data_IF_559043785884
#
_entry.id   IF_559043785884
#
_cell.length_a   1.000
_cell.length_b   1.000
_cell.length_c   1.000
_cell.angle_alpha   90.00
_cell.angle_beta   90.00
_cell.angle_gamma   90.00
#
_symmetry.space_group_name_H-M   'P 1'
#
loop_
_entity.id
_entity.type
_entity.pdbx_description
1 polymer ?
#
# COMPACT_ATOMS: atom_id res chain seq x y z
N UNK A 1 10.56 22.66 13.08
CA UNK A 1 10.40 21.79 14.89
C UNK A 1 9.98 20.07 14.79
N UNK A 2 11.19 19.58 14.85
CA UNK A 2 10.60 18.37 14.75
C UNK A 2 10.37 18.45 16.36
N UNK A 3 9.09 17.42 16.05
CA UNK A 3 8.04 16.97 16.99
C UNK A 3 8.45 16.22 17.71
N UNK A 4 9.70 15.25 18.01
CA UNK A 4 10.08 14.36 18.93
C UNK A 4 9.69 12.92 18.92
N UNK A 5 8.43 12.78 18.02
CA UNK A 5 8.14 11.43 17.31
C UNK A 5 8.57 10.67 16.41
N UNK A 6 9.29 9.82 16.89
CA UNK A 6 10.10 8.82 16.12
C UNK A 6 9.49 7.54 15.85
N UNK A 7 9.38 6.83 14.76
CA UNK A 7 8.99 5.21 14.25
C UNK A 7 10.14 4.51 14.19
N UNK A 8 10.27 3.27 14.36
CA UNK A 8 10.87 2.55 14.04
C UNK A 8 10.54 1.37 13.68
N UNK A 9 11.32 0.00 12.83
CA UNK A 9 10.95 -0.98 12.51
C UNK A 9 11.98 -2.13 13.65
N UNK A 10 11.34 -3.10 14.12
CA UNK A 10 11.69 -3.96 14.97
C UNK A 10 11.24 -5.41 14.39
N UNK A 11 12.33 -5.89 13.90
CA UNK A 11 12.16 -7.84 13.70
C UNK A 11 11.59 -8.23 14.92
N UNK A 12 10.97 -9.59 14.89
CA UNK A 12 10.16 -10.30 15.82
C UNK A 12 9.26 -11.57 15.22
N UNK A 13 9.74 -12.42 16.25
CA UNK A 13 8.84 -13.56 15.58
C UNK A 13 7.35 -13.33 15.85
N UNK A 14 7.07 -14.45 14.73
CA UNK A 14 5.40 -14.06 14.20
C UNK A 14 4.42 -14.10 15.18
N UNK A 15 4.84 -14.87 16.13
CA UNK A 15 3.99 -15.49 17.05
C UNK A 15 3.66 -14.47 18.27
N UNK A 16 4.96 -13.65 18.57
CA UNK A 16 4.97 -12.53 19.32
C UNK A 16 4.18 -10.89 18.92
N UNK A 17 5.06 -11.00 17.54
CA UNK A 17 4.09 -10.01 16.61
C UNK A 17 2.40 -10.14 17.01
N UNK A 18 1.70 -11.15 16.27
CA UNK A 18 0.43 -11.29 16.38
C UNK A 18 -0.11 -11.25 18.10
N UNK A 19 0.65 -11.45 19.11
CA UNK A 19 0.08 -11.04 20.27
C UNK A 19 0.74 -10.08 21.00
N UNK A 20 1.41 -9.09 20.58
CA UNK A 20 1.33 -7.48 20.44
C UNK A 20 1.00 -6.86 19.71
N UNK A 21 0.44 -7.23 18.57
CA UNK A 21 -0.53 -6.68 17.85
C UNK A 21 -2.24 -6.26 18.09
N UNK A 22 -2.50 -7.08 18.81
CA UNK A 22 -3.76 -6.97 19.76
C UNK A 22 -3.64 -6.06 20.34
N UNK A 23 -2.62 -5.88 21.86
CA UNK A 23 -2.62 -4.81 22.73
C UNK A 23 -2.04 -3.27 21.94
N UNK A 24 -1.56 -3.30 20.81
CA UNK A 24 -1.55 -2.18 20.33
C UNK A 24 -0.20 -1.48 20.62
N UNK A 25 0.37 -1.76 21.65
CA UNK A 25 1.12 -0.50 22.18
C UNK A 25 2.36 -1.56 23.40
N UNK A 26 3.69 -1.06 23.17
CA UNK A 26 4.51 -2.23 24.32
C UNK A 26 5.33 -1.17 25.52
N UNK A 27 5.37 -1.45 26.01
CA UNK A 27 6.43 -0.54 27.60
C UNK A 27 7.27 -0.50 26.67
N UNK A 28 8.35 0.75 26.79
CA UNK A 28 9.58 1.01 26.80
C UNK A 28 10.08 1.07 27.90
N UNK A 29 10.64 0.96 28.71
CA UNK A 29 11.15 1.28 29.99
C UNK A 29 9.64 2.18 30.74
N UNK A 30 10.12 3.43 30.76
CA UNK A 30 8.83 4.82 31.25
C UNK A 30 8.48 5.07 30.58
N UNK A 31 7.85 4.36 28.93
CA UNK A 31 7.20 5.10 27.72
C UNK A 31 6.66 3.71 27.53
N UNK A 32 4.93 4.17 26.51
CA UNK A 32 4.39 3.78 26.06
C UNK A 32 4.70 3.73 24.40
N UNK A 33 4.96 3.17 23.59
CA UNK A 33 5.16 2.95 22.30
C UNK A 33 4.03 2.43 21.48
N UNK A 34 3.33 3.26 20.52
CA UNK A 34 2.02 2.72 19.63
C UNK A 34 2.70 1.51 18.58
N UNK A 35 2.52 0.55 18.47
CA UNK A 35 2.80 -0.73 17.53
C UNK A 35 1.57 -0.80 16.22
N UNK A 36 1.69 -1.21 15.19
CA UNK A 36 1.61 -1.37 13.91
C UNK A 36 2.17 -2.47 13.26
N UNK A 37 1.03 -3.75 13.14
CA UNK A 37 1.44 -4.85 12.42
C UNK A 37 2.46 -4.36 11.23
N UNK A 38 3.25 -4.02 10.64
CA UNK A 38 4.04 -4.49 9.14
C UNK A 38 2.99 -5.13 7.51
N UNK A 39 2.43 -4.71 7.18
CA UNK A 39 1.86 -5.02 6.04
C UNK A 39 2.88 -5.54 5.39
N UNK A 40 2.71 -7.30 4.93
CA UNK A 40 3.18 -7.77 4.08
C UNK A 40 3.93 -6.91 2.79
N UNK A 41 5.07 -6.59 3.05
CA UNK A 41 5.84 -6.19 1.73
C UNK A 41 5.69 -7.53 0.32
N UNK A 42 4.70 -7.15 -0.30
CA UNK A 42 4.90 -7.76 -1.66
C UNK A 42 5.96 -7.49 -2.50
N UNK A 43 6.85 -9.25 -2.31
CA UNK A 43 7.85 -9.09 -3.44
C UNK A 43 8.02 -8.77 -4.87
N UNK A 44 8.61 -7.80 -5.54
CA UNK A 44 8.91 -7.61 -6.61
C UNK A 44 9.84 -8.19 -7.49
N UNK A 45 10.13 -8.53 -8.48
CA UNK A 45 11.00 -8.83 -9.37
C UNK A 45 11.24 -7.58 -9.89
N UNK A 46 12.59 -7.61 -9.83
CA UNK A 46 13.40 -6.55 -10.34
C UNK A 46 13.80 -5.69 -11.45
N UNK A 47 13.62 -7.48 -12.53
CA UNK A 47 13.69 -7.28 -13.77
C UNK A 47 12.81 -6.85 -14.55
N UNK A 48 11.50 -7.72 -14.11
CA UNK A 48 10.15 -7.42 -14.86
C UNK A 48 8.86 -6.51 -14.54
N UNK A 49 9.26 -6.12 -13.02
CA UNK A 49 8.85 -5.35 -12.27
C UNK A 49 7.07 -6.32 -11.43
N UNK A 50 6.85 -7.32 -11.86
CA UNK A 50 5.79 -7.88 -11.37
C UNK A 50 6.03 -8.45 -9.59
N UNK A 51 4.36 -8.63 -9.41
CA UNK A 51 4.97 -9.09 -8.27
C UNK A 51 4.77 -10.60 -8.08
N UNK A 52 5.64 -11.53 -7.12
CA UNK A 52 5.10 -12.78 -6.71
C UNK A 52 6.35 -13.43 -7.30
N UNK A 53 7.88 -13.39 -7.67
CA UNK A 53 8.51 -13.56 -7.73
C UNK A 53 9.92 -13.20 -7.90
N UNK A 54 11.12 -13.55 -7.98
CA UNK A 54 12.40 -12.81 -7.65
C UNK A 54 13.50 -12.75 -9.06
N UNK A 55 14.51 -11.61 -8.97
CA UNK A 55 15.20 -11.79 -10.47
C UNK A 55 15.11 -13.11 -11.04
N UNK A 56 16.24 -13.71 -10.13
CA UNK A 56 16.45 -15.46 -10.57
C UNK A 56 16.04 -16.21 -11.07
N UNK A 57 14.12 -15.80 -10.57
CA UNK A 57 13.44 -17.21 -10.89
C UNK A 57 12.51 -16.14 -12.44
N UNK A 58 13.03 -14.81 -12.88
CA UNK A 58 12.09 -14.27 -13.31
C UNK A 58 12.21 -15.05 -15.09
N UNK A 59 10.96 -15.75 -15.33
CA UNK A 59 10.80 -15.99 -16.85
C UNK A 59 10.12 -14.95 -17.66
N UNK A 60 10.09 -13.80 -17.43
CA UNK A 60 9.50 -12.62 -18.27
C UNK A 60 10.66 -12.50 -19.36
N UNK A 61 10.04 -12.22 -20.93
CA UNK A 61 11.31 -11.97 -21.45
C UNK A 61 12.08 -10.26 -21.64
N UNK A 62 11.00 -9.77 -21.09
CA UNK A 62 11.20 -8.46 -20.83
C UNK A 62 12.04 -8.00 -19.77
N UNK A 63 13.06 -7.05 -20.11
CA UNK A 63 14.23 -6.62 -19.14
C UNK A 63 14.23 -5.20 -18.77
N UNK A 64 13.54 -4.74 -17.51
CA UNK A 64 13.71 -3.53 -17.03
C UNK A 64 14.40 -3.26 -16.35
N UNK A 65 15.37 -3.94 -16.05
CA UNK A 65 16.29 -3.53 -14.24
C UNK A 65 17.09 -2.60 -14.61
N UNK A 66 17.26 -2.05 -15.61
CA UNK A 66 17.80 -0.75 -16.07
C UNK A 66 17.09 0.64 -16.24
N UNK A 67 15.92 0.53 -16.04
CA UNK A 67 14.79 1.31 -15.91
C UNK A 67 14.68 2.01 -15.07
N UNK A 68 14.53 3.69 -14.94
CA UNK A 68 13.97 4.21 -14.16
C UNK A 68 12.56 3.74 -13.14
N UNK A 69 13.07 3.18 -11.90
CA UNK A 69 11.39 3.25 -11.42
C UNK A 69 10.74 4.33 -10.94
N UNK A 70 11.07 5.51 -11.22
CA UNK A 70 9.84 6.84 -11.23
C UNK A 70 9.10 6.91 -12.57
N UNK A 71 9.86 6.82 -13.57
CA UNK A 71 9.18 6.95 -15.16
C UNK A 71 9.40 5.65 -16.45
N UNK A 72 10.10 4.67 -15.58
CA UNK A 72 9.98 3.73 -16.71
C UNK A 72 11.35 3.63 -17.84
N UNK A 73 11.90 4.51 -18.05
CA UNK A 73 13.14 4.78 -18.92
C UNK A 73 14.71 5.10 -18.39
N UNK A 74 15.38 4.35 -19.27
CA UNK A 74 16.73 3.90 -19.28
C UNK A 74 17.59 5.20 -18.81
N UNK A 75 18.79 4.94 -18.25
CA UNK A 75 19.97 6.15 -18.81
C UNK A 75 19.82 7.15 -17.62
N UNK A 76 19.12 6.67 -16.48
CA UNK A 76 19.18 7.21 -14.77
C UNK A 76 18.54 6.50 -14.01
N UNK A 77 19.13 7.14 -12.86
CA UNK A 77 18.72 6.54 -11.59
C UNK A 77 17.31 7.31 -11.13
N UNK A 78 16.17 6.99 -10.27
CA UNK A 78 14.86 7.22 -9.68
C UNK A 78 15.71 8.92 -8.91
N UNK A 79 16.29 8.56 -8.19
CA UNK A 79 17.08 9.84 -7.69
C UNK A 79 17.44 10.81 -8.60
N UNK A 80 18.06 10.97 -9.26
CA UNK A 80 18.24 11.80 -10.43
C UNK A 80 17.47 12.26 -11.14
N UNK A 81 15.87 11.79 -11.43
CA UNK A 81 14.81 11.41 -12.20
C UNK A 81 13.84 13.12 -12.46
N UNK A 82 14.20 13.87 -13.12
CA UNK A 82 13.18 14.76 -13.12
C UNK A 82 12.12 14.94 -13.97
N UNK A 83 11.39 13.61 -14.82
CA UNK A 83 10.21 13.17 -15.63
C UNK A 83 9.27 12.90 -14.38
N UNK A 84 7.94 13.18 -14.97
CA UNK A 84 6.51 12.64 -14.59
C UNK A 84 6.89 11.07 -13.93
N UNK A 85 6.17 11.23 -13.20
CA UNK A 85 5.73 9.76 -12.48
C UNK A 85 4.97 8.46 -13.29
N UNK A 86 5.55 7.91 -14.04
CA UNK A 86 4.66 6.86 -15.06
C UNK A 86 5.32 5.19 -14.79
N UNK A 87 3.88 4.38 -14.93
CA UNK A 87 3.79 2.92 -14.25
C UNK A 87 4.19 2.50 -16.31
N UNK A 88 4.66 1.68 -16.45
CA UNK A 88 4.83 1.19 -17.68
C UNK A 88 3.65 -0.27 -17.17
N UNK A 89 3.82 -0.97 -16.13
CA UNK A 89 2.99 -1.79 -16.24
C UNK A 89 1.46 -1.75 -15.94
N UNK A 90 0.76 -0.39 -15.64
CA UNK A 90 -0.60 0.14 -15.98
C UNK A 90 -0.94 0.54 -17.03
N UNK A 91 0.30 1.00 -17.74
CA UNK A 91 0.34 1.38 -19.19
C UNK A 91 -0.12 0.16 -20.41
N UNK A 92 0.82 -1.10 -19.66
CA UNK A 92 0.87 -1.70 -20.75
C UNK A 92 -0.56 -2.59 -20.30
N UNK A 93 -1.56 -2.32 -19.65
CA UNK A 93 -2.65 -3.41 -19.07
C UNK A 93 -3.84 -2.33 -19.64
N UNK A 94 -3.44 -0.86 -20.08
CA UNK A 94 -4.50 0.27 -20.53
C UNK A 94 -4.73 0.56 -19.17
N UNK A 95 -4.43 0.73 -17.91
CA UNK A 95 -4.76 1.80 -16.66
C UNK A 95 -4.18 2.86 -16.54
N UNK A 96 -4.60 3.40 -15.69
CA UNK A 96 -4.08 5.06 -15.88
C UNK A 96 -2.61 4.92 -15.06
N UNK A 97 -1.60 5.39 -15.86
CA UNK A 97 -0.23 5.28 -15.81
C UNK A 97 0.52 5.94 -14.93
N UNK A 98 -0.51 7.23 -14.60
CA UNK A 98 0.40 8.36 -14.08
C UNK A 98 0.51 8.11 -12.62
N UNK A 99 1.23 7.30 -12.16
CA UNK A 99 1.85 7.17 -10.56
C UNK A 99 3.31 6.19 -10.75
N UNK A 100 4.05 5.93 -9.52
CA UNK A 100 4.89 5.43 -9.58
C UNK A 100 4.81 3.45 -9.27
N UNK A 101 5.35 3.17 -10.16
CA UNK A 101 5.33 1.22 -9.59
C UNK A 101 4.84 0.95 -8.81
N UNK A 102 4.27 0.70 -8.44
CA UNK A 102 3.31 -0.36 -6.79
C UNK A 102 3.21 0.79 -5.72
N UNK A 103 3.36 1.63 -6.21
CA UNK A 103 2.41 2.73 -5.11
C UNK A 103 0.84 2.17 -4.94
N UNK A 104 -0.10 2.89 -3.91
CA UNK A 104 -1.30 2.50 -3.90
C UNK A 104 -2.29 1.95 -4.75
N UNK A 105 -1.96 3.09 -5.99
CA UNK A 105 -2.71 3.34 -7.07
C UNK A 105 -2.08 2.20 -7.83
N UNK A 106 -1.46 1.55 -7.63
CA UNK A 106 -0.45 0.64 -9.26
C UNK A 106 -1.40 -0.62 -8.98
N UNK A 107 -2.25 -0.75 -10.09
CA UNK A 107 -2.89 -2.57 -10.08
C UNK A 107 -4.48 -1.95 -9.28
N UNK A 108 -4.93 -0.83 -8.89
CA UNK A 108 -6.52 -0.89 -9.04
C UNK A 108 -6.59 -0.03 -10.67
N UNK A 109 -8.38 -0.38 -10.88
CA UNK A 109 -8.59 0.03 -11.73
C UNK A 109 -9.11 1.61 -11.40
N UNK A 110 -7.86 2.56 -11.13
CA UNK A 110 -8.42 3.92 -11.26
C UNK A 110 -9.05 4.30 -12.42
N UNK A 111 -10.34 4.40 -13.07
CA UNK A 111 -10.66 5.12 -13.65
C UNK A 111 -10.26 6.54 -14.01
N UNK A 112 -9.29 7.70 -15.14
CA UNK A 112 -8.75 8.13 -15.26
C UNK A 112 -9.84 9.47 -15.16
N UNK A 113 -10.09 9.70 -14.18
CA UNK A 113 -11.24 11.39 -14.07
C UNK A 113 -11.15 12.29 -14.64
N UNK A 114 -9.82 12.38 -15.88
CA UNK A 114 -9.89 13.46 -16.47
C UNK A 114 -10.30 13.30 -17.98
N UNK A 115 -11.62 13.49 -17.89
CA UNK A 115 -12.75 13.55 -18.67
C UNK A 115 -13.82 14.71 -18.17
N UNK A 116 -13.36 15.97 -17.94
CA UNK A 116 -13.76 16.87 -18.19
C UNK A 116 -14.96 17.18 -17.03
N UNK A 117 -14.84 18.31 -16.45
CA UNK A 117 -16.54 18.97 -15.88
C UNK A 117 -16.43 19.07 -14.03
N UNK A 118 -16.18 19.76 -13.21
CA UNK A 118 -17.48 21.07 -12.81
C UNK A 118 -18.43 19.80 -11.88
N UNK A 119 -18.71 19.66 -10.56
CA UNK A 119 -19.64 19.77 -10.21
C UNK A 119 -19.70 19.32 -9.11
N UNK A 120 -20.53 19.67 -7.98
CA UNK A 120 -20.96 18.76 -6.36
C UNK A 120 -20.56 17.93 -6.04
N UNK A 121 -19.71 17.93 -4.45
CA UNK A 121 -20.46 18.38 -3.05
C UNK A 121 -21.78 18.11 -3.80
N UNK A 122 -22.42 17.44 -2.67
CA UNK A 122 -22.92 17.69 -1.74
C UNK A 122 -24.01 16.22 -1.61
N UNK A 123 -24.39 16.20 -0.38
CA UNK A 123 -25.16 15.34 0.62
C UNK A 123 -24.38 13.86 1.33
N UNK A 124 -24.19 14.37 2.46
CA UNK A 124 -23.59 13.53 3.57
C UNK A 124 -25.74 13.53 4.34
N UNK A 125 -26.03 12.19 5.19
CA UNK A 125 -25.36 11.54 6.14
C UNK A 125 -26.08 10.22 5.73
N UNK A 126 -25.86 9.33 6.75
CA UNK A 126 -26.59 8.56 7.30
C UNK A 126 -25.66 7.52 8.19
N UNK A 127 -26.08 7.84 9.90
CA UNK A 127 -25.44 6.46 11.16
C UNK A 127 -26.15 5.22 11.19
N UNK A 128 -25.80 4.20 11.15
CA UNK A 128 -26.29 2.78 11.64
C UNK A 128 -25.78 2.05 12.88
N UNK A 129 -26.54 2.26 13.84
CA UNK A 129 -26.57 1.53 15.07
C UNK A 129 -26.96 0.04 14.84
N UNK A 130 -26.43 -1.12 14.74
CA UNK A 130 -27.65 -2.17 14.85
C UNK A 130 -27.31 -2.79 16.42
N UNK A 131 -28.33 -3.27 17.01
CA UNK A 131 -29.11 -3.35 17.63
C UNK A 131 -29.83 -4.90 16.94
N UNK A 132 -29.42 -5.88 17.48
CA UNK A 132 -30.35 -7.14 17.01
C UNK A 132 -30.73 -7.73 18.96
N UNK A 133 -32.16 -7.33 18.52
CA UNK A 133 -32.67 -8.54 19.83
C UNK A 133 -33.42 -9.35 18.73
N UNK A 134 -33.70 -10.70 19.29
CA UNK A 134 -35.28 -11.95 19.37
C UNK A 134 -34.74 -12.81 20.35
N UNK A 135 -35.49 -12.71 21.20
CA UNK A 135 -35.72 -14.06 22.41
C UNK A 135 -36.32 -15.29 21.67
N UNK A 136 -36.12 -16.27 22.34
CA UNK A 136 -37.53 -16.86 23.45
C UNK A 136 -36.78 -18.67 23.94
N UNK A 137 -37.44 -19.31 24.30
CA UNK A 137 -38.72 -18.86 25.61
C UNK A 137 -38.01 -19.74 26.72
N UNK A 138 -39.23 -19.52 27.67
CA UNK A 138 -39.61 -20.53 29.17
C UNK A 138 -39.94 -21.38 28.83
N UNK A 139 -39.21 -22.20 30.86
CA UNK A 139 -39.58 -22.99 31.24
C UNK A 139 -38.79 -23.38 32.58
N UNK A 140 -39.03 -23.00 33.47
CA UNK A 140 -39.66 -24.08 34.84
C UNK A 140 -39.91 -23.01 35.92
#
# INVERSE_FOLDING_TARGET
MRNGLCMTWVKCPIASAIKVSKTGKIPLGWTMARLELQKPRKMRCFKCWELGHHQDICKSKTDRSHACFRCGMDGHSAASCTKEAHCVLCESKGLSARHRIGSHLCGEEVKDKNKNTKEKLDRRPVSINNTNDEDTPMQS
#
